data_IF_254480364330
#
_entry.id   IF_254480364330
#
_cell.length_a   1.000
_cell.length_b   1.000
_cell.length_c   1.000
_cell.angle_alpha   90.00
_cell.angle_beta   90.00
_cell.angle_gamma   90.00
#
_symmetry.space_group_name_H-M   'P 1'
#
loop_
_entity.id
_entity.type
_entity.pdbx_description
1 polymer ?
#
# COMPACT_ATOMS: atom_id res chain seq x y z
N UNK A 1 26.50 45.09 -1.27
CA UNK A 1 26.74 43.59 -1.05
C UNK A 1 25.80 42.97 -0.04
N UNK A 2 24.24 42.91 0.05
CA UNK A 2 23.92 42.35 0.67
C UNK A 2 23.57 41.13 0.89
N UNK A 3 24.40 40.23 1.83
CA UNK A 3 24.26 38.66 1.02
C UNK A 3 22.83 37.99 1.99
N UNK A 4 21.78 37.49 1.67
CA UNK A 4 21.05 36.66 1.59
C UNK A 4 20.91 36.01 3.43
N UNK A 5 21.03 36.52 4.38
CA UNK A 5 20.81 36.26 5.68
C UNK A 5 19.40 35.49 5.64
N UNK A 6 18.32 35.45 4.49
CA UNK A 6 17.14 34.90 5.51
C UNK A 6 16.67 33.90 4.69
N UNK A 7 17.61 33.16 3.81
CA UNK A 7 17.32 31.55 3.43
C UNK A 7 17.81 30.95 4.62
N UNK A 8 19.23 31.31 5.22
CA UNK A 8 19.90 30.07 5.79
C UNK A 8 18.99 30.12 7.28
N UNK A 9 18.15 31.01 7.62
CA UNK A 9 17.57 30.62 9.23
C UNK A 9 15.96 30.10 8.34
N UNK A 10 15.12 30.47 7.37
CA UNK A 10 14.33 29.12 6.61
C UNK A 10 14.67 27.69 6.91
N UNK A 11 15.95 27.50 6.43
CA UNK A 11 16.34 26.11 6.10
C UNK A 11 16.37 25.23 7.38
N UNK A 12 16.87 26.18 8.77
CA UNK A 12 17.32 25.80 10.33
C UNK A 12 15.69 25.23 11.13
N UNK A 13 14.60 26.77 10.86
CA UNK A 13 13.07 26.38 11.25
C UNK A 13 13.09 25.30 10.68
N UNK A 14 12.57 24.77 9.45
CA UNK A 14 12.17 23.83 8.49
C UNK A 14 12.69 22.19 9.04
N UNK A 15 13.90 22.45 9.25
CA UNK A 15 14.84 21.05 9.61
C UNK A 15 14.10 20.89 11.41
N UNK A 16 14.19 22.22 11.93
CA UNK A 16 13.95 21.80 13.62
C UNK A 16 12.27 21.16 13.46
N UNK A 17 11.34 21.71 12.69
CA UNK A 17 10.18 21.40 12.46
C UNK A 17 9.86 19.93 11.95
N UNK A 18 10.79 19.86 11.02
CA UNK A 18 10.50 18.29 10.68
C UNK A 18 11.49 16.95 11.46
N UNK A 19 11.90 17.81 12.64
CA UNK A 19 12.84 16.31 13.86
C UNK A 19 11.98 16.42 14.81
N UNK A 20 11.18 17.46 15.25
CA UNK A 20 10.08 17.80 16.10
C UNK A 20 8.76 16.55 15.58
N UNK A 21 8.51 17.26 14.25
CA UNK A 21 7.19 15.69 13.96
C UNK A 21 7.86 14.59 13.81
N UNK A 22 9.26 14.24 13.22
CA UNK A 22 9.70 13.10 13.69
C UNK A 22 9.65 12.27 14.59
N UNK A 23 9.95 13.01 15.88
CA UNK A 23 10.28 12.36 17.15
C UNK A 23 8.58 12.77 18.05
N UNK A 24 7.56 13.58 17.35
CA UNK A 24 6.72 13.21 17.93
C UNK A 24 5.91 12.12 17.16
N UNK A 25 6.07 12.31 15.96
CA UNK A 25 5.38 11.10 15.20
C UNK A 25 6.23 9.52 16.00
N UNK A 26 7.53 9.01 16.31
CA UNK A 26 8.09 7.78 16.92
C UNK A 26 7.09 7.90 18.40
N UNK A 27 6.99 8.58 19.17
CA UNK A 27 6.29 8.82 20.38
C UNK A 27 5.21 8.26 20.15
N UNK A 28 3.88 8.55 19.37
CA UNK A 28 2.93 8.42 19.28
C UNK A 28 2.59 7.41 18.33
N UNK A 29 3.45 6.90 17.88
CA UNK A 29 3.62 5.32 16.99
C UNK A 29 3.87 4.51 17.98
N UNK A 30 4.80 4.13 18.78
CA UNK A 30 5.02 3.31 20.12
C UNK A 30 4.22 3.31 21.51
N UNK A 31 3.27 4.42 21.37
CA UNK A 31 1.99 4.34 21.80
C UNK A 31 0.82 3.54 21.37
N UNK A 32 0.56 3.70 20.27
CA UNK A 32 -0.06 2.83 19.38
C UNK A 32 -0.14 1.66 19.10
N UNK A 33 0.96 1.31 18.39
CA UNK A 33 1.79 -0.11 19.06
C UNK A 33 1.67 -1.03 20.58
N UNK A 34 1.60 -0.33 21.44
CA UNK A 34 1.54 -0.99 22.48
C UNK A 34 0.18 -1.09 23.06
N UNK A 35 -0.85 -0.34 22.36
CA UNK A 35 -2.53 -1.11 22.00
C UNK A 35 -3.00 -1.59 21.55
N UNK A 36 -1.68 -2.62 20.10
CA UNK A 36 -1.97 -3.89 19.71
C UNK A 36 -2.28 -5.08 20.17
N UNK A 37 -3.28 -5.85 20.36
CA UNK A 37 -3.46 -6.81 21.33
C UNK A 37 -2.52 -7.86 19.69
N UNK A 38 -2.71 -7.37 18.13
CA UNK A 38 -2.12 -8.12 17.38
C UNK A 38 -1.17 -7.59 16.86
N UNK A 39 0.13 -7.85 16.79
CA UNK A 39 1.32 -7.41 15.90
C UNK A 39 1.21 -8.11 14.59
N UNK A 40 0.66 -8.89 14.17
CA UNK A 40 0.34 -9.80 12.74
C UNK A 40 -0.66 -9.36 12.21
N UNK A 41 -1.49 -8.69 12.12
CA UNK A 41 -2.50 -8.63 11.73
C UNK A 41 -2.43 -8.53 10.58
N UNK A 42 -3.84 -9.09 9.73
CA UNK A 42 -4.24 -8.74 8.04
C UNK A 42 -4.96 -7.56 7.92
N UNK A 43 -4.32 -6.50 6.96
CA UNK A 43 -4.84 -5.28 6.76
C UNK A 43 -5.54 -5.61 5.75
N UNK A 44 -7.01 -5.16 5.22
CA UNK A 44 -7.70 -5.53 4.23
C UNK A 44 -7.78 -3.83 3.76
N UNK A 45 -7.40 -3.37 2.58
CA UNK A 45 -8.06 -2.04 2.03
C UNK A 45 -8.05 -1.92 0.79
N UNK A 46 -8.89 -1.00 -0.01
CA UNK A 46 -9.35 -0.69 -1.02
C UNK A 46 -8.43 -0.04 -1.99
N UNK A 47 -7.58 0.52 -1.32
CA UNK A 47 -6.17 1.16 -1.21
C UNK A 47 -5.04 1.27 -0.71
N UNK A 48 -3.74 2.49 -1.23
CA UNK A 48 -2.56 2.41 0.02
C UNK A 48 -3.04 2.27 1.13
N UNK A 49 -3.86 2.89 1.93
CA UNK A 49 -3.99 3.00 3.29
C UNK A 49 -3.26 1.92 4.11
N UNK A 50 -4.06 0.80 3.86
CA UNK A 50 -3.43 -0.29 4.56
C UNK A 50 -2.09 -0.57 4.40
N UNK A 51 -1.43 -0.02 3.88
CA UNK A 51 0.04 -0.09 3.34
C UNK A 51 0.72 0.63 4.14
N UNK A 52 0.22 2.31 3.83
CA UNK A 52 0.60 3.36 4.89
C UNK A 52 0.20 2.78 6.44
N UNK A 53 -0.56 2.46 7.07
CA UNK A 53 -0.87 2.07 8.13
C UNK A 53 0.22 0.98 8.73
N UNK A 54 0.18 -0.18 8.17
CA UNK A 54 1.40 -0.84 8.29
C UNK A 54 2.56 -0.84 8.66
N UNK A 55 3.29 0.25 7.59
CA UNK A 55 4.72 0.75 7.67
C UNK A 55 5.08 1.86 8.59
N UNK A 56 3.96 2.64 8.96
CA UNK A 56 3.81 3.51 10.03
C UNK A 56 3.91 2.45 11.10
N UNK A 57 3.24 1.57 11.54
CA UNK A 57 3.28 0.77 12.72
C UNK A 57 4.37 -0.32 12.86
N UNK A 58 5.45 -0.41 11.85
CA UNK A 58 5.86 -1.05 11.60
C UNK A 58 5.35 -2.69 11.77
N UNK A 59 4.52 -3.25 11.33
CA UNK A 59 3.98 -4.75 10.95
C UNK A 59 4.44 -5.01 9.30
N UNK A 60 4.49 -6.17 9.45
CA UNK A 60 4.63 -6.95 8.94
C UNK A 60 3.62 -7.13 7.45
N UNK A 61 3.90 -6.86 6.44
CA UNK A 61 2.57 -7.10 5.09
C UNK A 61 1.92 -8.49 5.41
N UNK A 62 1.04 -8.90 5.88
CA UNK A 62 0.35 -10.03 5.99
C UNK A 62 -0.66 -10.51 4.96
N UNK A 63 -0.71 -9.31 3.91
CA UNK A 63 -2.10 -9.29 3.40
C UNK A 63 -1.70 -9.03 1.90
N UNK A 64 -2.24 -9.28 0.75
CA UNK A 64 -1.77 -9.29 -0.97
C UNK A 64 -2.38 -7.62 -0.96
N UNK A 65 -3.26 -7.11 -0.50
CA UNK A 65 -3.72 -5.47 -1.04
C UNK A 65 -2.88 -4.47 -0.80
N UNK A 66 -1.42 -4.33 -0.36
CA UNK A 66 -1.05 -3.89 0.16
C UNK A 66 0.24 -2.94 -0.85
N UNK A 67 -0.26 -1.70 -1.06
CA UNK A 67 0.71 -0.54 -1.81
C UNK A 67 -0.35 -1.04 -3.58
N UNK A 68 -1.35 -1.49 -3.59
CA UNK A 68 -2.87 -0.97 -4.91
C UNK A 68 -3.61 -0.51 -4.16
N UNK A 69 -4.22 -0.35 -5.65
CA UNK A 69 -5.47 -0.14 -5.20
C UNK A 69 -6.76 -0.69 -6.13
N UNK A 70 -7.84 -1.13 -6.06
CA UNK A 70 -9.06 -1.96 -6.77
C UNK A 70 -9.36 -0.78 -7.85
N UNK A 71 -9.77 -0.84 -8.86
CA UNK A 71 -10.51 -0.36 -9.97
C UNK A 71 -12.04 0.44 -9.48
N UNK A 72 -12.49 -0.14 -8.90
CA UNK A 72 -13.82 0.52 -7.84
C UNK A 72 -13.93 -0.61 -6.80
N UNK A 73 -15.14 0.37 -5.86
CA UNK A 73 -15.22 -0.20 -4.59
C UNK A 73 -15.94 -1.48 -5.11
N UNK A 74 -16.98 -2.10 -5.93
CA UNK A 74 -17.18 -2.82 -6.46
C UNK A 74 -16.35 -4.16 -6.33
N UNK A 75 -15.12 -3.88 -7.47
CA UNK A 75 -14.76 -5.11 -7.01
C UNK A 75 -13.70 -4.72 -5.89
N UNK A 76 -13.49 -4.18 -4.77
CA UNK A 76 -13.25 -4.73 -3.26
C UNK A 76 -13.84 -5.34 -2.97
N UNK A 77 -15.66 -5.30 -3.03
CA UNK A 77 -16.66 -6.22 -2.07
C UNK A 77 -16.22 -7.52 -2.81
N UNK A 78 -16.11 -7.41 -3.69
CA UNK A 78 -16.48 -9.28 -4.39
C UNK A 78 -15.14 -9.86 -4.12
N UNK A 79 -13.95 -9.16 -4.62
CA UNK A 79 -12.84 -9.96 -3.67
C UNK A 79 -12.65 -9.70 -2.25
N UNK A 80 -12.91 -9.22 -1.35
CA UNK A 80 -13.29 -9.82 0.03
C UNK A 80 -14.39 -10.67 0.58
N UNK A 81 -15.58 -10.77 -0.21
CA UNK A 81 -16.79 -11.44 -0.50
C UNK A 81 -16.42 -12.95 -0.41
N UNK A 82 -15.33 -13.09 -1.43
CA UNK A 82 -14.66 -14.44 -2.01
C UNK A 82 -13.33 -14.12 -1.84
N UNK A 83 -12.72 -13.97 -0.89
CA UNK A 83 -11.27 -13.78 -0.76
C UNK A 83 -10.28 -15.03 -0.43
N UNK A 84 -10.51 -16.01 -0.55
CA UNK A 84 -9.51 -17.27 -0.17
C UNK A 84 -10.00 -17.57 -1.89
N UNK A 85 -10.74 -17.25 -2.65
CA UNK A 85 -10.46 -17.55 -4.11
C UNK A 85 -9.67 -16.60 -4.08
N UNK A 86 -10.01 -15.76 -4.69
CA UNK A 86 -9.15 -14.45 -5.11
C UNK A 86 -7.84 -14.34 -4.34
N UNK A 87 -7.07 -14.47 -3.42
CA UNK A 87 -5.93 -15.02 -3.19
C UNK A 87 -5.30 -15.48 -3.67
N UNK A 88 -5.59 -16.92 -3.94
CA UNK A 88 -5.21 -18.31 -5.02
C UNK A 88 -5.55 -17.95 -6.56
N UNK A 89 -6.18 -17.34 -7.45
CA UNK A 89 -6.81 -16.82 -8.17
C UNK A 89 -5.79 -16.20 -9.58
N UNK A 90 -5.77 -16.79 -10.37
CA UNK A 90 -4.69 -16.31 -11.27
C UNK A 90 -4.81 -14.68 -11.90
N UNK A 91 -3.38 -14.29 -11.27
CA UNK A 91 -3.15 -12.86 -11.88
C UNK A 91 -2.52 -12.89 -13.28
N UNK A 92 -3.28 -12.13 -14.15
CA UNK A 92 -3.17 -11.86 -15.55
C UNK A 92 -2.16 -10.69 -15.72
N UNK A 93 -1.57 -10.25 -16.22
CA UNK A 93 -0.86 -9.03 -17.42
C UNK A 93 -1.98 -8.24 -17.90
N UNK A 94 -2.26 -6.92 -17.37
CA UNK A 94 -3.19 -6.19 -18.58
C UNK A 94 -2.51 -4.80 -18.62
N UNK A 95 -2.72 -4.25 -20.01
CA UNK A 95 -2.23 -2.96 -20.31
C UNK A 95 -1.48 -2.20 -19.40
N UNK A 96 -0.39 -1.58 -19.21
CA UNK A 96 -0.58 -0.65 -17.96
C UNK A 96 -0.93 0.71 -18.40
N UNK A 97 -1.64 1.12 -17.39
CA UNK A 97 -2.01 2.66 -16.73
C UNK A 97 -0.94 3.55 -16.63
N UNK A 98 -1.51 5.13 -16.46
CA UNK A 98 -1.05 5.88 -15.96
C UNK A 98 -1.35 6.93 -15.26
N UNK A 99 -0.70 7.24 -14.24
CA UNK A 99 -0.99 8.88 -12.88
C UNK A 99 -0.22 9.86 -13.48
N UNK A 100 -0.64 10.94 -14.41
CA UNK A 100 -0.17 12.19 -15.21
C UNK A 100 0.88 11.43 -15.94
N UNK A 101 2.64 11.77 -15.69
CA UNK A 101 3.58 10.99 -16.24
C UNK A 101 3.84 9.33 -15.77
N UNK A 102 3.95 8.81 -14.82
CA UNK A 102 4.19 7.81 -14.26
C UNK A 102 3.23 6.79 -14.91
N UNK A 103 3.88 6.02 -15.47
CA UNK A 103 3.72 4.42 -15.58
C UNK A 103 3.68 3.69 -14.95
N UNK A 104 2.01 2.46 -14.36
CA UNK A 104 2.31 1.74 -13.60
C UNK A 104 1.91 0.12 -14.09
N UNK A 105 1.75 -0.91 -13.14
CA UNK A 105 1.37 -2.28 -13.88
C UNK A 105 0.17 -2.56 -13.38
N UNK A 106 -0.88 -3.28 -14.04
CA UNK A 106 -2.15 -3.40 -13.89
C UNK A 106 -2.41 -5.01 -13.95
N UNK A 107 -2.83 -5.56 -12.93
CA UNK A 107 -3.41 -6.87 -13.06
C UNK A 107 -4.68 -7.56 -13.01
N UNK A 108 -5.45 -8.41 -13.76
CA UNK A 108 -6.35 -8.80 -13.55
C UNK A 108 -6.57 -10.43 -12.80
N UNK A 109 -7.21 -10.25 -11.56
CA UNK A 109 -7.47 -11.73 -11.17
C UNK A 109 -9.41 -12.15 -11.93
N UNK A 110 -8.42 -13.71 -12.12
CA UNK A 110 -9.39 -13.99 -13.08
C UNK A 110 -10.36 -14.86 -12.05
N UNK A 111 -11.62 -14.18 -12.38
CA UNK A 111 -12.95 -14.66 -11.84
C UNK A 111 -13.24 -16.78 -12.53
N UNK A 112 -13.99 -17.24 -12.03
CA UNK A 112 -14.43 -18.59 -12.54
C UNK A 112 -15.99 -18.61 -13.20
N UNK A 113 -16.26 -17.52 -14.22
CA UNK A 113 -18.04 -17.67 -14.47
C UNK A 113 -19.13 -17.37 -14.02
N UNK A 114 -18.97 -17.85 -12.36
CA UNK A 114 -20.30 -17.37 -11.16
C UNK A 114 -19.34 -15.83 -10.90
N UNK A 115 -17.82 -15.89 -10.30
CA UNK A 115 -17.21 -14.98 -9.98
C UNK A 115 -16.51 -13.72 -11.05
N UNK A 116 -16.65 -12.58 -10.51
CA UNK A 116 -16.07 -11.47 -11.78
C UNK A 116 -14.78 -11.71 -11.49
N UNK A 117 -14.05 -11.45 -12.94
CA UNK A 117 -12.53 -10.93 -12.82
C UNK A 117 -12.51 -9.66 -12.67
N UNK A 118 -11.73 -9.26 -11.54
CA UNK A 118 -11.02 -7.74 -10.62
C UNK A 118 -9.96 -7.69 -11.24
N UNK A 119 -9.87 -6.17 -11.35
CA UNK A 119 -8.86 -5.24 -11.82
C UNK A 119 -8.12 -4.43 -10.80
N UNK A 120 -6.92 -5.20 -10.32
CA UNK A 120 -6.10 -4.44 -10.11
C UNK A 120 -4.78 -3.74 -10.12
N UNK A 121 -4.76 -2.45 -9.97
CA UNK A 121 -3.87 -1.31 -10.10
C UNK A 121 -2.57 -1.26 -9.46
N UNK A 122 -1.27 -1.66 -9.55
CA UNK A 122 0.00 -1.67 -8.75
C UNK A 122 0.89 -0.54 -8.73
N UNK A 123 0.04 0.65 -8.14
CA UNK A 123 1.07 1.98 -8.14
C UNK A 123 1.98 2.14 -7.47
N UNK A 124 2.88 1.42 -6.77
CA UNK A 124 4.09 1.11 -6.01
C UNK A 124 4.85 0.36 -6.75
N UNK A 125 4.54 -0.47 -7.79
CA UNK A 125 5.72 -1.47 -8.67
C UNK A 125 6.04 -0.69 -9.84
N UNK A 126 7.37 -1.41 -9.76
CA UNK A 126 7.95 -1.09 -11.20
C UNK A 126 7.54 -1.48 -12.25
N UNK A 127 7.11 -3.04 -12.55
CA UNK A 127 7.11 -3.88 -12.95
C UNK A 127 5.83 -4.89 -12.48
N UNK A 128 4.96 -5.50 -13.45
CA UNK A 128 3.88 -6.94 -13.38
C UNK A 128 4.66 -7.89 -12.57
N UNK A 129 5.94 -8.47 -12.79
CA UNK A 129 6.74 -9.58 -12.73
C UNK A 129 6.86 -9.46 -11.04
N UNK A 130 7.35 -8.04 -10.44
CA UNK A 130 7.61 -7.82 -8.90
C UNK A 130 6.21 -7.63 -8.72
N UNK A 131 5.47 -7.05 -9.35
CA UNK A 131 3.78 -7.31 -8.88
C UNK A 131 3.85 -8.47 -7.96
N UNK A 132 3.47 -9.32 -9.21
CA UNK A 132 2.98 -10.59 -9.31
C UNK A 132 3.62 -11.54 -8.17
N UNK A 133 5.09 -11.09 -7.74
CA UNK A 133 5.79 -12.11 -7.14
C UNK A 133 5.14 -11.63 -5.63
N UNK A 134 5.14 -10.41 -5.31
CA UNK A 134 4.79 -9.43 -3.65
C UNK A 134 3.60 -10.29 -3.48
N UNK A 135 2.63 -10.31 -4.99
CA UNK A 135 1.30 -10.70 -4.39
C UNK A 135 1.24 -12.04 -4.23
N UNK A 136 1.79 -12.89 -5.02
CA UNK A 136 2.06 -14.59 -4.24
C UNK A 136 2.79 -14.85 -3.07
N UNK A 137 3.79 -14.22 -2.66
CA UNK A 137 4.56 -14.33 -1.79
C UNK A 137 3.18 -13.66 -0.56
N UNK A 138 3.17 -12.92 -0.61
CA UNK A 138 2.10 -12.36 0.24
C UNK A 138 0.43 -13.35 0.64
N UNK A 139 -0.21 -13.61 -0.22
CA UNK A 139 -1.04 -14.45 -0.61
C UNK A 139 -1.17 -15.77 0.31
N UNK A 140 0.33 -16.16 0.03
CA UNK A 140 0.06 -17.50 0.57
C UNK A 140 0.55 -17.75 2.03
N UNK A 141 0.57 -16.47 2.61
CA UNK A 141 0.50 -16.10 4.31
C UNK A 141 -1.04 -16.01 4.78
N UNK A 142 -2.19 -15.77 3.49
CA UNK A 142 -3.40 -16.35 4.17
C UNK A 142 -3.73 -17.30 4.28
N UNK A 143 -3.81 -18.00 5.65
CA UNK A 143 -4.02 -19.84 6.42
C UNK A 143 -5.86 -19.26 6.89
#
# INVERSE_FOLDING_TARGET
>A
MGRNSRGFLTGITTWWRKKIIAVRHSFYRKRLVRRLTNLAPSILSLDCVGGVMAHDLRLRFNFPTVNLFFESCGDFIDYVADLRYYSQAELCECPYAYEGARRYPVGMLKGNGTLPDIKIHFLHYRSFEEAREKWLERSGRLD
#
